data_IF_509342036017
#
_entry.id   IF_509342036017
#
_cell.length_a   1.000
_cell.length_b   1.000
_cell.length_c   1.000
_cell.angle_alpha   90.00
_cell.angle_beta   90.00
_cell.angle_gamma   90.00
#
_symmetry.space_group_name_H-M   'P 1'
#
loop_
_entity.id
_entity.type
_entity.pdbx_description
1 polymer ?
#
# COMPACT_ATOMS: atom_id res chain seq x y z
N UNK A 1 -28.55 -13.21 28.91
CA UNK A 1 -28.61 -11.94 28.29
C UNK A 1 -28.31 -10.88 28.62
N UNK A 2 -26.44 -10.74 28.08
CA UNK A 2 -25.65 -9.50 28.22
C UNK A 2 -24.72 -9.37 27.07
N UNK A 3 -24.89 -9.76 25.67
CA UNK A 3 -23.79 -9.55 25.03
C UNK A 3 -22.95 -8.07 24.85
N UNK A 4 -22.21 -7.31 25.46
CA UNK A 4 -21.76 -6.32 25.49
C UNK A 4 -20.49 -6.88 24.01
N UNK A 5 -21.33 -5.83 23.41
CA UNK A 5 -20.82 -5.70 22.27
C UNK A 5 -19.77 -4.49 22.54
N UNK A 6 -18.37 -5.22 22.52
CA UNK A 6 -16.71 -4.69 22.87
C UNK A 6 -16.99 -3.76 21.72
N UNK A 7 -17.10 -2.15 22.12
CA UNK A 7 -16.21 -1.49 21.15
C UNK A 7 -14.40 -1.29 21.23
N UNK A 8 -13.70 -1.67 20.32
CA UNK A 8 -12.19 -1.48 21.01
C UNK A 8 -12.16 -0.30 20.02
N UNK A 9 -11.83 0.97 20.79
CA UNK A 9 -11.04 2.26 20.38
C UNK A 9 -9.41 1.93 20.33
N UNK A 10 -9.11 2.20 19.18
CA UNK A 10 -7.54 2.12 18.74
C UNK A 10 -7.35 3.58 18.55
N UNK A 11 -6.05 4.07 19.04
CA UNK A 11 -5.82 5.95 18.23
C UNK A 11 -5.05 5.38 17.65
N UNK A 12 -4.90 6.03 15.89
CA UNK A 12 -4.06 5.73 14.89
C UNK A 12 -2.75 6.29 14.96
N UNK A 13 -2.68 7.72 16.33
CA UNK A 13 -1.36 8.07 16.81
C UNK A 13 -0.69 7.13 17.31
N UNK A 14 -0.65 6.10 18.25
CA UNK A 14 -0.01 5.38 18.93
C UNK A 14 -0.57 3.60 18.54
N UNK A 15 0.09 3.64 17.16
CA UNK A 15 -0.28 1.60 16.58
C UNK A 15 0.35 1.06 17.40
N UNK A 16 -0.41 -0.49 17.92
CA UNK A 16 0.34 -1.69 18.73
C UNK A 16 0.92 -2.16 17.52
N UNK A 17 1.67 -3.63 18.11
CA UNK A 17 2.48 -4.31 17.10
C UNK A 17 1.18 -4.13 16.01
N UNK A 18 1.99 -4.91 15.18
CA UNK A 18 1.39 -5.21 13.81
C UNK A 18 0.95 -6.84 13.45
N UNK A 19 1.49 -7.20 14.48
CA UNK A 19 1.20 -9.01 14.81
C UNK A 19 -0.22 -8.97 15.58
N UNK A 20 -0.41 -7.82 16.68
CA UNK A 20 -1.39 -8.09 17.61
C UNK A 20 -2.59 -7.16 16.97
N UNK A 21 -2.35 -6.54 15.86
CA UNK A 21 -3.90 -5.41 15.50
C UNK A 21 -3.44 -6.79 14.38
N UNK A 22 -2.89 -7.69 13.61
CA UNK A 22 -3.07 -8.65 12.56
C UNK A 22 -3.92 -9.70 13.32
N UNK A 23 -3.82 -10.19 14.21
CA UNK A 23 -4.23 -11.31 15.14
C UNK A 23 -6.17 -10.73 15.36
N UNK A 24 -6.13 -9.51 15.70
CA UNK A 24 -7.81 -9.19 15.72
C UNK A 24 -8.43 -9.12 14.80
N UNK A 25 -7.82 -8.59 13.62
CA UNK A 25 -8.48 -8.11 12.01
C UNK A 25 -8.55 -9.18 11.52
N UNK A 26 -8.05 -10.86 11.63
CA UNK A 26 -8.43 -11.94 11.49
C UNK A 26 -9.73 -12.37 12.38
N UNK A 27 -9.02 -12.49 13.49
CA UNK A 27 -10.17 -12.97 14.42
C UNK A 27 -11.49 -12.29 14.71
N UNK A 28 -11.78 -11.15 14.09
CA UNK A 28 -12.61 -10.27 14.38
C UNK A 28 -13.37 -10.33 13.19
N UNK A 29 -13.25 -11.16 11.90
CA UNK A 29 -13.33 -10.91 10.44
C UNK A 29 -13.87 -9.43 9.92
N UNK A 30 -12.38 -8.68 10.70
CA UNK A 30 -12.94 -6.73 10.36
C UNK A 30 -13.60 -6.63 8.65
N UNK A 31 -13.77 -5.70 8.48
CA UNK A 31 -13.79 -4.93 7.31
C UNK A 31 -12.88 -4.54 6.73
N UNK A 32 -12.94 -4.86 5.35
CA UNK A 32 -11.61 -3.84 4.43
C UNK A 32 -11.62 -2.80 4.97
N UNK A 33 -12.29 -1.75 5.09
CA UNK A 33 -11.81 -0.08 5.02
C UNK A 33 -11.31 -0.06 6.66
N UNK A 34 -11.28 -1.16 7.55
CA UNK A 34 -10.86 -1.26 9.26
C UNK A 34 -9.61 -1.67 8.77
N UNK A 35 -9.26 -2.57 8.14
CA UNK A 35 -8.11 -3.16 7.41
C UNK A 35 -7.05 -1.95 6.65
N UNK A 36 -7.53 -1.11 6.04
CA UNK A 36 -6.91 -0.31 4.94
C UNK A 36 -6.46 0.54 6.04
N UNK A 37 -7.69 1.22 6.97
CA UNK A 37 -7.30 2.45 7.81
C UNK A 37 -6.26 2.27 8.83
N UNK A 38 -5.89 0.40 9.65
CA UNK A 38 -4.75 0.36 10.08
C UNK A 38 -3.65 0.17 9.44
N UNK A 39 -3.24 0.02 7.83
CA UNK A 39 -2.82 -0.04 6.81
C UNK A 39 -1.92 1.56 7.20
N UNK A 40 -2.84 2.39 6.78
CA UNK A 40 -2.52 3.76 6.86
C UNK A 40 -2.11 4.62 7.84
N UNK A 41 -2.43 3.67 8.76
CA UNK A 41 -1.88 4.56 9.89
C UNK A 41 -0.17 3.84 9.97
N UNK A 42 -0.02 2.69 9.83
CA UNK A 42 1.05 2.07 10.29
C UNK A 42 2.20 3.04 9.08
N UNK A 43 1.36 3.04 8.09
CA UNK A 43 2.27 3.96 6.95
C UNK A 43 2.71 5.43 7.36
N UNK A 44 1.55 6.42 8.03
CA UNK A 44 2.20 7.64 8.50
C UNK A 44 3.04 7.75 9.38
N UNK A 45 3.42 6.57 10.21
CA UNK A 45 4.22 6.26 11.43
C UNK A 45 6.01 5.99 10.92
N UNK A 46 5.94 5.62 9.63
CA UNK A 46 6.88 5.48 9.43
C UNK A 46 7.48 3.56 9.37
N UNK A 47 6.36 2.78 9.81
CA UNK A 47 5.83 1.63 10.33
C UNK A 47 6.13 0.74 8.94
N UNK A 48 6.67 0.76 7.89
CA UNK A 48 6.41 0.01 6.73
C UNK A 48 6.63 -1.30 7.02
N UNK A 49 7.28 -2.10 7.97
CA UNK A 49 6.73 -3.38 7.55
C UNK A 49 5.12 -3.91 8.22
N UNK A 50 5.16 -3.61 9.26
CA UNK A 50 3.77 -3.50 9.37
C UNK A 50 2.58 -3.14 9.18
N UNK A 51 2.97 -1.86 8.09
CA UNK A 51 2.25 -1.74 6.68
C UNK A 51 1.66 -2.60 5.93
N UNK A 52 2.92 -3.43 5.39
CA UNK A 52 2.82 -4.55 4.56
C UNK A 52 2.05 -5.48 4.73
N UNK A 53 2.50 -6.22 6.11
CA UNK A 53 1.96 -7.03 6.48
C UNK A 53 0.62 -7.13 6.72
N UNK A 54 -0.07 -5.95 7.36
CA UNK A 54 -1.63 -5.93 7.42
C UNK A 54 -2.38 -5.54 6.21
N UNK A 55 -1.59 -5.04 4.93
CA UNK A 55 -2.15 -4.80 3.96
C UNK A 55 -2.20 -6.02 2.95
N UNK A 56 -1.00 -7.04 3.06
CA UNK A 56 -1.42 -8.45 2.64
C UNK A 56 -2.47 -9.56 3.00
N UNK A 57 -2.44 -9.05 4.61
CA UNK A 57 -3.68 -10.03 4.81
C UNK A 57 -4.85 -9.80 4.92
N UNK A 58 -5.35 -8.44 4.95
CA UNK A 58 -6.61 -8.32 3.95
C UNK A 58 -7.50 -8.87 2.77
N UNK A 59 -7.61 -9.69 2.56
CA UNK A 59 -8.40 -10.68 1.64
C UNK A 59 -9.70 -9.87 1.03
N UNK A 60 -9.61 -9.06 -0.24
CA UNK A 60 -10.77 -8.54 -0.76
C UNK A 60 -11.16 -6.96 -0.63
N UNK A 61 -10.06 -6.56 -1.21
CA UNK A 61 -10.95 -5.67 -2.81
C UNK A 61 -9.35 -5.90 -3.41
N UNK A 62 -8.98 -6.51 -3.81
CA UNK A 62 -7.56 -6.60 -4.43
C UNK A 62 -7.35 -5.38 -5.49
N UNK A 63 -8.14 -4.73 -6.30
CA UNK A 63 -7.39 -3.85 -7.24
C UNK A 63 -7.20 -2.80 -5.83
N UNK A 64 -7.97 -2.23 -4.67
CA UNK A 64 -7.26 -1.13 -4.06
C UNK A 64 -5.99 -1.32 -2.99
N UNK A 65 -6.34 -2.71 -2.65
CA UNK A 65 -5.16 -2.92 -1.45
C UNK A 65 -3.65 -3.04 -2.70
N UNK A 66 -3.89 -4.03 -4.01
CA UNK A 66 -2.69 -3.63 -5.24
C UNK A 66 -1.92 -2.34 -5.24
N UNK A 67 -3.44 -1.52 -5.63
CA UNK A 67 -2.91 0.14 -5.93
C UNK A 67 -2.19 0.44 -4.82
N UNK A 68 -3.03 0.43 -3.41
CA UNK A 68 -2.28 1.64 -2.58
C UNK A 68 -0.78 0.69 -1.96
N UNK A 69 -0.24 -0.50 -2.16
CA UNK A 69 0.64 -0.85 -1.97
C UNK A 69 1.58 -0.91 -3.26
N UNK A 70 1.14 -0.60 -4.50
CA UNK A 70 1.92 -0.01 -5.99
C UNK A 70 2.11 1.28 -5.81
N UNK A 71 1.34 2.07 -5.19
CA UNK A 71 1.73 3.74 -5.19
C UNK A 71 2.75 4.11 -3.51
N UNK A 72 2.61 2.45 -2.86
CA UNK A 72 3.62 2.87 -1.80
C UNK A 72 5.22 2.42 -2.21
N UNK A 73 5.24 1.64 -3.03
CA UNK A 73 6.50 1.05 -3.59
C UNK A 73 7.03 2.48 -4.81
N UNK A 74 6.36 2.83 -5.55
CA UNK A 74 6.22 3.34 -6.26
C UNK A 74 6.83 5.10 -5.76
N UNK A 75 6.17 5.60 -4.42
CA UNK A 75 6.77 6.93 -3.50
C UNK A 75 8.12 6.85 -2.77
N UNK A 76 8.43 5.40 -2.80
CA UNK A 76 9.84 5.39 -1.97
C UNK A 76 10.83 4.98 -3.02
N UNK A 77 10.45 4.67 -4.18
CA UNK A 77 11.31 4.16 -5.10
C UNK A 77 11.59 6.29 -5.52
N UNK A 78 10.64 7.20 -6.04
CA UNK A 78 11.38 8.16 -5.92
C UNK A 78 11.82 8.96 -5.19
N UNK A 79 11.88 9.00 -4.10
CA UNK A 79 12.42 8.95 -2.92
C UNK A 79 13.56 9.04 -2.54
N UNK A 80 14.52 7.35 -3.06
CA UNK A 80 15.46 7.17 -2.63
C UNK A 80 16.57 7.26 -3.74
N UNK A 81 17.65 7.35 -3.83
CA UNK A 81 19.17 8.29 -4.31
C UNK A 81 19.82 6.57 -4.59
N UNK A 82 19.79 6.26 -3.72
CA UNK A 82 20.51 4.68 -4.06
C UNK A 82 19.91 4.03 -4.94
N UNK A 83 20.78 3.59 -5.90
CA UNK A 83 20.48 3.14 -7.00
C UNK A 83 19.72 1.60 -6.97
N UNK A 84 20.98 0.95 -6.32
CA UNK A 84 20.33 -0.63 -6.08
C UNK A 84 19.24 -0.61 -5.01
N UNK A 85 18.73 0.27 -4.13
CA UNK A 85 17.86 0.41 -3.31
C UNK A 85 15.97 0.95 -4.21
N UNK A 86 17.09 1.54 -5.12
CA UNK A 86 15.13 1.93 -5.80
C UNK A 86 14.87 0.53 -6.42
N UNK A 87 16.10 -0.20 -7.21
CA UNK A 87 15.64 -1.36 -7.28
C UNK A 87 15.05 -2.31 -6.73
N UNK A 88 14.47 -2.10 -5.45
CA UNK A 88 14.26 -2.92 -4.60
C UNK A 88 12.60 -2.60 -4.09
N UNK A 89 12.52 -1.17 -4.39
CA UNK A 89 10.77 -0.83 -4.61
C UNK A 89 10.76 -1.06 -6.09
N UNK A 90 11.52 -0.58 -6.92
CA UNK A 90 10.63 -0.65 -8.38
C UNK A 90 10.21 -1.89 -8.77
N UNK A 91 10.89 -3.49 -8.56
CA UNK A 91 10.71 -4.36 -8.47
C UNK A 91 9.06 -4.86 -8.11
N UNK A 92 8.79 -4.43 -7.21
CA UNK A 92 7.62 -5.02 -6.50
C UNK A 92 6.51 -4.45 -6.91
N UNK A 93 6.94 -2.92 -6.93
CA UNK A 93 5.84 -1.99 -7.79
C UNK A 93 5.21 -2.42 -9.27
N UNK A 94 6.09 -2.94 -10.13
CA UNK A 94 6.16 -3.45 -11.35
C UNK A 94 4.87 -4.95 -11.27
N UNK A 95 5.69 -5.86 -10.02
CA UNK A 95 4.49 -6.91 -10.52
C UNK A 95 3.08 -6.80 -9.17
N UNK A 96 2.88 -5.87 -8.52
CA UNK A 96 1.31 -5.91 -8.19
C UNK A 96 0.99 -4.87 -9.53
N UNK A 97 1.41 -3.87 -10.19
CA UNK A 97 0.92 -3.52 -11.47
C UNK A 97 0.39 -4.59 -12.33
N UNK A 98 0.68 -5.18 -12.48
CA UNK A 98 1.01 -6.61 -13.69
C UNK A 98 -0.17 -7.05 -13.04
N UNK A 99 -0.47 -7.46 -11.77
CA UNK A 99 -1.05 -8.27 -11.02
C UNK A 99 -2.22 -7.26 -11.39
N UNK A 100 -2.41 -6.08 -10.82
CA UNK A 100 -4.20 -5.57 -11.28
C UNK A 100 -4.15 -5.35 -12.40
N UNK A 101 -3.15 -5.52 -13.58
CA UNK A 101 -3.86 -5.26 -14.74
C UNK A 101 -4.51 -6.44 -14.97
N UNK A 102 -4.29 -7.33 -14.94
CA UNK A 102 -5.29 -8.86 -15.04
C UNK A 102 -6.46 -9.03 -14.60
N UNK A 103 -6.75 -7.58 -13.42
CA UNK A 103 -7.94 -7.91 -12.85
C UNK A 103 -8.76 -6.63 -13.57
N UNK A 104 -8.06 -5.56 -13.74
CA UNK A 104 -9.29 -4.46 -14.48
C UNK A 104 -7.71 -3.15 -15.04
N UNK A 105 -7.92 -3.48 -16.40
CA UNK A 105 -7.11 -1.88 -17.24
C UNK A 105 -7.48 -0.66 -17.26
N UNK A 106 -8.35 -0.38 -16.97
CA UNK A 106 -9.18 0.90 -17.19
C UNK A 106 -9.86 1.98 -15.84
N UNK A 107 -9.31 1.48 -15.08
CA UNK A 107 -9.03 2.58 -14.46
C UNK A 107 -8.12 3.70 -14.38
N UNK A 108 -9.27 4.95 -14.03
CA UNK A 108 -8.03 6.21 -14.12
C UNK A 108 -7.01 6.34 -13.35
N UNK A 109 -6.99 6.31 -11.88
CA UNK A 109 -5.82 6.24 -11.29
C UNK A 109 -4.85 4.96 -11.29
N UNK A 110 -5.10 3.82 -11.77
CA UNK A 110 -4.13 2.93 -12.50
C UNK A 110 -3.71 2.86 -13.46
N UNK A 111 -4.12 3.49 -14.29
CA UNK A 111 -3.81 3.73 -15.68
C UNK A 111 -2.40 5.11 -15.87
N UNK A 112 -2.74 6.10 -14.32
CA UNK A 112 -1.89 7.46 -14.10
C UNK A 112 -0.70 6.50 -13.60
N UNK A 113 -0.69 5.46 -12.76
CA UNK A 113 0.23 4.95 -12.07
C UNK A 113 1.26 3.73 -12.44
N UNK A 114 0.65 3.10 -13.78
CA UNK A 114 1.37 2.88 -14.81
C UNK A 114 2.10 3.86 -15.79
N UNK A 115 1.65 4.76 -16.20
CA UNK A 115 1.93 6.57 -17.00
C UNK A 115 3.58 6.25 -16.23
N UNK A 116 3.08 6.96 -14.70
CA UNK A 116 3.71 7.03 -14.24
C UNK A 116 5.28 6.12 -13.50
N UNK A 117 4.99 4.47 -13.10
CA UNK A 117 6.18 3.70 -13.11
C UNK A 117 7.06 3.26 -14.69
N UNK A 118 6.37 3.38 -16.04
CA UNK A 118 7.04 3.53 -16.85
C UNK A 118 7.90 4.40 -17.32
N UNK A 119 7.68 6.07 -17.00
CA UNK A 119 8.41 7.51 -16.63
C UNK A 119 10.02 7.36 -15.64
N UNK A 120 9.83 6.42 -14.56
CA UNK A 120 10.14 6.14 -13.85
C UNK A 120 11.67 4.85 -14.66
N UNK A 121 10.81 3.82 -15.03
CA UNK A 121 11.86 2.84 -15.68
C UNK A 121 12.79 3.42 -16.40
N UNK A 122 12.64 4.16 -17.62
CA UNK A 122 13.54 5.02 -18.49
C UNK A 122 14.12 6.56 -17.93
N UNK A 123 14.00 6.33 -17.01
CA UNK A 123 14.66 7.70 -16.50
C UNK A 123 14.36 8.86 -17.04
N UNK A 124 12.92 8.89 -17.59
CA UNK A 124 12.34 10.12 -18.69
C UNK A 124 11.67 11.28 -17.82
N UNK A 125 11.80 10.72 -16.43
CA UNK A 125 11.04 11.67 -15.22
C UNK A 125 11.81 13.09 -14.86
N UNK A 126 12.78 12.86 -15.22
CA UNK A 126 13.67 14.48 -15.19
C UNK A 126 13.95 14.98 -16.44
N UNK A 127 13.85 14.38 -17.72
CA UNK A 127 13.26 14.62 -18.54
C UNK A 127 12.24 15.76 -19.41
N UNK A 128 11.13 14.98 -18.40
CA UNK A 128 10.13 15.59 -18.76
C UNK A 128 9.60 16.79 -17.44
N UNK A 129 10.29 16.45 -16.40
CA UNK A 129 10.45 17.75 -15.70
C UNK A 129 10.89 19.29 -16.16
N UNK A 130 11.83 18.64 -16.73
CA UNK A 130 13.12 20.11 -17.26
C UNK A 130 12.35 20.94 -18.83
N UNK A 131 11.09 20.52 -18.99
CA UNK A 131 10.68 20.57 -20.43
C UNK A 131 9.05 21.58 -19.75
N UNK A 132 8.89 21.40 -18.47
CA UNK A 132 7.70 21.94 -18.25
C UNK A 132 8.32 23.29 -17.30
#
# INVERSE_FOLDING_TARGET
MTSSTGIIEVSLDQLPNGQEVLAILQQENCSLHIGLTFALGYYRQDKGKDFLKILESVKTDEMRCLDTLAAYYVKHNHREKAKDKKREYFTPATLLYMHVDKILVYDLNHLLHRAYICLLEEDKMDQAEQQA
#
